data_IF_673208901465
#
_entry.id   IF_673208901465
#
_cell.length_a   1.000
_cell.length_b   1.000
_cell.length_c   1.000
_cell.angle_alpha   90.00
_cell.angle_beta   90.00
_cell.angle_gamma   90.00
#
_symmetry.space_group_name_H-M   'P 1'
#
loop_
_entity.id
_entity.type
_entity.pdbx_description
1 polymer ?
#
# COMPACT_ATOMS: atom_id res chain seq x y z
N UNK A 1 -10.32 -1.99 -4.10
CA UNK A 1 -11.89 -2.03 -5.19
C UNK A 1 -11.56 -3.50 -5.95
N UNK A 2 -12.30 -3.70 -6.69
CA UNK A 2 -12.47 -4.68 -7.16
C UNK A 2 -12.33 -4.70 -9.14
N UNK A 3 -11.62 -5.32 -9.70
CA UNK A 3 -11.35 -4.47 -10.90
C UNK A 3 -11.92 -5.91 -11.83
N UNK A 4 -13.11 -5.61 -12.88
CA UNK A 4 -13.65 -6.27 -13.59
C UNK A 4 -13.03 -6.01 -15.07
N UNK A 5 -12.45 -6.60 -15.77
CA UNK A 5 -11.76 -6.36 -17.44
C UNK A 5 -12.64 -6.61 -17.97
N UNK A 6 -12.22 -6.02 -19.09
CA UNK A 6 -13.33 -5.67 -20.78
C UNK A 6 -13.52 -6.70 -21.30
N UNK A 7 -12.91 -8.01 -21.38
CA UNK A 7 -13.02 -9.46 -21.42
C UNK A 7 -14.40 -9.98 -20.79
N UNK A 8 -13.78 -9.90 -19.27
CA UNK A 8 -14.78 -10.36 -18.33
C UNK A 8 -16.21 -9.91 -18.47
N UNK A 9 -16.45 -8.46 -18.82
CA UNK A 9 -16.99 -7.20 -18.78
C UNK A 9 -18.09 -7.49 -19.78
N UNK A 10 -17.86 -7.76 -20.70
CA UNK A 10 -18.51 -8.22 -21.83
C UNK A 10 -18.99 -9.55 -22.01
N UNK A 11 -18.13 -10.67 -21.27
CA UNK A 11 -18.64 -11.51 -21.41
C UNK A 11 -20.08 -12.33 -19.99
N UNK A 12 -19.81 -11.12 -19.10
CA UNK A 12 -21.04 -10.99 -18.08
C UNK A 12 -22.39 -10.31 -18.62
N UNK A 13 -21.66 -9.48 -19.83
CA UNK A 13 -22.66 -8.80 -20.72
C UNK A 13 -23.59 -9.81 -21.78
N UNK A 14 -22.90 -10.50 -22.06
CA UNK A 14 -23.64 -11.53 -22.57
C UNK A 14 -25.00 -11.90 -22.34
N UNK A 15 -23.69 -12.72 -20.94
CA UNK A 15 -24.73 -13.41 -20.05
C UNK A 15 -26.10 -12.85 -19.71
N UNK A 16 -26.01 -11.38 -19.21
CA UNK A 16 -27.58 -11.10 -18.66
C UNK A 16 -28.41 -11.48 -20.07
N UNK A 17 -28.33 -11.64 -20.96
CA UNK A 17 -29.73 -12.08 -21.95
C UNK A 17 -29.57 -13.50 -22.37
N UNK A 18 -29.20 -14.44 -21.00
CA UNK A 18 -29.75 -15.95 -20.94
C UNK A 18 -31.37 -16.09 -20.90
N UNK A 19 -32.02 -16.55 -20.64
CA UNK A 19 -32.85 -17.07 -19.77
C UNK A 19 -33.51 -16.59 -18.80
N UNK A 20 -31.88 -17.00 -17.94
CA UNK A 20 -31.72 -17.52 -16.44
C UNK A 20 -30.78 -16.22 -16.00
N UNK A 21 -31.00 -14.93 -17.10
CA UNK A 21 -30.15 -13.98 -16.69
C UNK A 21 -28.55 -13.87 -16.33
N UNK A 22 -28.08 -15.39 -16.59
CA UNK A 22 -26.93 -15.34 -16.19
C UNK A 22 -26.61 -15.94 -15.34
N UNK A 23 -27.66 -16.60 -14.26
CA UNK A 23 -27.27 -16.94 -13.21
C UNK A 23 -26.91 -17.97 -12.99
N UNK A 24 -27.13 -18.86 -14.03
CA UNK A 24 -26.17 -20.12 -13.89
C UNK A 24 -24.24 -20.02 -14.82
N UNK A 25 -24.03 -19.50 -15.24
CA UNK A 25 -23.02 -18.82 -15.38
C UNK A 25 -22.12 -18.30 -14.43
N UNK A 26 -22.85 -17.42 -13.67
CA UNK A 26 -22.33 -17.22 -12.45
C UNK A 26 -21.88 -18.27 -11.19
N UNK A 27 -22.49 -19.14 -10.85
CA UNK A 27 -22.95 -20.26 -10.05
C UNK A 27 -21.36 -20.90 -10.91
N UNK A 28 -21.51 -21.30 -11.90
CA UNK A 28 -20.43 -22.36 -12.31
C UNK A 28 -19.31 -21.73 -12.69
N UNK A 29 -19.38 -20.21 -12.35
CA UNK A 29 -17.59 -19.01 -12.31
C UNK A 29 -17.39 -19.55 -10.91
N UNK A 30 -18.12 -19.60 -9.98
CA UNK A 30 -18.02 -19.75 -8.52
C UNK A 30 -18.33 -21.08 -8.12
N UNK A 31 -18.09 -21.96 -8.78
CA UNK A 31 -18.00 -23.63 -8.46
C UNK A 31 -16.29 -24.21 -9.08
N UNK A 32 -16.05 -23.65 -10.27
CA UNK A 32 -15.03 -23.32 -10.83
C UNK A 32 -14.12 -22.61 -9.81
N UNK A 33 -14.60 -21.95 -9.07
CA UNK A 33 -13.01 -21.19 -8.52
C UNK A 33 -13.30 -21.48 -7.12
N UNK A 34 -14.34 -22.57 -7.00
CA UNK A 34 -14.03 -23.40 -5.62
C UNK A 34 -13.02 -24.53 -5.32
N UNK A 35 -13.36 -25.00 -6.93
CA UNK A 35 -12.63 -26.02 -7.10
C UNK A 35 -10.96 -25.82 -7.73
N UNK A 36 -10.77 -24.83 -8.10
CA UNK A 36 -9.05 -24.16 -7.92
C UNK A 36 -8.56 -24.16 -6.69
N UNK A 37 -9.61 -23.41 -6.11
CA UNK A 37 -8.94 -23.31 -4.30
C UNK A 37 -8.64 -24.37 -3.56
N UNK A 38 -9.55 -25.35 -3.51
CA UNK A 38 -9.69 -26.40 -3.29
C UNK A 38 -8.49 -27.59 -3.42
N UNK A 39 -8.31 -27.40 -4.59
CA UNK A 39 -6.76 -27.97 -5.34
C UNK A 39 -5.98 -27.74 -4.99
N UNK A 40 -5.67 -26.39 -5.28
CA UNK A 40 -4.48 -25.97 -4.52
C UNK A 40 -3.67 -25.90 -3.11
N UNK A 41 -4.96 -26.68 -2.35
CA UNK A 41 -4.95 -26.97 -0.85
C UNK A 41 -5.46 -25.70 0.17
N UNK A 42 -6.10 -24.98 -0.31
CA UNK A 42 -6.93 -23.52 0.77
C UNK A 42 -7.59 -24.66 1.62
N UNK A 43 -7.68 -24.36 2.57
CA UNK A 43 -8.81 -24.92 3.88
C UNK A 43 -10.13 -24.86 3.46
N UNK A 44 -10.59 -23.70 3.16
CA UNK A 44 -11.61 -22.98 2.83
C UNK A 44 -11.55 -21.77 1.72
N UNK A 45 -13.27 -21.70 1.16
CA UNK A 45 -13.49 -20.27 0.58
C UNK A 45 -14.57 -19.43 1.45
N UNK A 46 -14.70 -18.54 0.77
CA UNK A 46 -16.03 -17.25 1.14
C UNK A 46 -16.73 -16.96 0.40
N UNK A 47 -17.91 -17.39 0.46
CA UNK A 47 -19.06 -17.72 -0.53
C UNK A 47 -19.57 -16.33 0.01
N UNK A 48 -19.22 -14.99 -0.59
CA UNK A 48 -20.25 -13.77 -0.64
C UNK A 48 -21.10 -13.08 -1.97
N UNK A 49 -22.18 -12.74 -1.41
CA UNK A 49 -23.31 -12.10 -2.79
C UNK A 49 -24.33 -11.46 -2.31
N UNK A 50 -24.94 -10.34 -2.61
CA UNK A 50 -26.20 -9.79 -2.66
C UNK A 50 -26.70 -10.37 -2.87
N UNK A 51 -28.21 -10.82 -2.05
CA UNK A 51 -29.16 -11.24 -2.39
C UNK A 51 -28.86 -12.93 -2.58
N UNK A 52 -27.72 -13.94 -2.31
CA UNK A 52 -27.24 -15.06 -2.06
C UNK A 52 -28.39 -15.99 -1.50
N UNK A 53 -29.12 -16.88 -2.58
CA UNK A 53 -29.70 -17.68 -2.32
C UNK A 53 -29.04 -19.08 -1.13
N UNK A 54 -29.58 -20.19 -0.02
CA UNK A 54 -28.50 -20.86 0.44
C UNK A 54 -28.74 -22.48 -0.50
N UNK A 55 -29.52 -22.34 -1.24
CA UNK A 55 -29.46 -23.44 -2.66
C UNK A 55 -28.87 -22.68 -3.42
N UNK A 56 -28.24 -22.02 -3.78
CA UNK A 56 -26.97 -21.58 -4.93
C UNK A 56 -26.04 -21.74 -4.09
N UNK A 57 -25.88 -21.45 -3.10
CA UNK A 57 -24.40 -21.49 -2.17
C UNK A 57 -24.41 -23.15 -2.14
N UNK A 58 -24.86 -23.91 -1.83
CA UNK A 58 -25.26 -25.22 -1.77
C UNK A 58 -24.52 -25.85 -3.35
N UNK A 59 -25.17 -25.07 -4.27
CA UNK A 59 -24.91 -25.29 -5.81
C UNK A 59 -23.32 -25.10 -5.92
N UNK A 60 -23.22 -24.39 -5.63
CA UNK A 60 -21.58 -24.09 -5.82
C UNK A 60 -20.80 -24.96 -5.28
N UNK A 61 -21.03 -25.48 -4.19
CA UNK A 61 -20.35 -26.44 -3.05
C UNK A 61 -20.41 -27.66 -4.17
N UNK A 62 -21.43 -27.95 -4.57
CA UNK A 62 -21.38 -29.14 -5.19
C UNK A 62 -20.83 -29.54 -6.26
N UNK A 63 -21.39 -28.27 -6.75
CA UNK A 63 -20.67 -28.41 -8.56
C UNK A 63 -19.06 -28.18 -8.24
N UNK A 64 -18.99 -27.65 -7.36
CA UNK A 64 -17.19 -27.32 -6.89
C UNK A 64 -16.30 -29.03 -6.67
N UNK A 65 -17.20 -29.27 -5.73
CA UNK A 65 -16.86 -30.85 -5.02
C UNK A 65 -16.23 -31.95 -6.35
N UNK A 66 -17.36 -31.63 -7.72
CA UNK A 66 -17.32 -32.39 -8.48
C UNK A 66 -16.22 -31.94 -9.56
N UNK A 67 -15.78 -30.83 -9.34
CA UNK A 67 -14.71 -30.42 -10.51
C UNK A 67 -13.30 -30.50 -9.96
N UNK A 68 -13.40 -30.50 -8.50
CA UNK A 68 -12.07 -31.08 -7.77
C UNK A 68 -10.68 -31.95 -8.64
N UNK A 69 -11.56 -33.07 -8.81
CA UNK A 69 -10.30 -33.79 -9.52
C UNK A 69 -9.54 -33.42 -10.92
N UNK A 70 -10.03 -32.54 -11.62
CA UNK A 70 -9.90 -31.54 -12.87
C UNK A 70 -9.34 -30.03 -12.28
N UNK A 71 -9.13 -29.88 -11.31
CA UNK A 71 -9.14 -28.50 -11.23
C UNK A 71 -8.09 -27.89 -12.15
N UNK A 72 -7.00 -28.14 -12.27
CA UNK A 72 -5.86 -27.11 -13.11
C UNK A 72 -6.90 -26.99 -14.44
N UNK A 73 -7.63 -27.89 -15.10
CA UNK A 73 -7.73 -27.83 -16.07
C UNK A 73 -8.49 -26.16 -15.84
N UNK A 74 -9.68 -26.45 -14.69
CA UNK A 74 -10.22 -24.91 -14.87
C UNK A 74 -9.53 -23.56 -15.06
N UNK A 75 -7.83 -23.63 -14.68
CA UNK A 75 -7.85 -22.49 -14.48
C UNK A 75 -7.42 -21.49 -15.81
N UNK A 76 -7.49 -22.03 -16.62
CA UNK A 76 -7.81 -20.99 -18.15
C UNK A 76 -9.07 -20.52 -18.07
N UNK A 77 -10.21 -20.83 -18.02
CA UNK A 77 -11.48 -19.93 -17.19
C UNK A 77 -11.22 -18.56 -16.71
N UNK A 78 -10.01 -18.20 -16.23
CA UNK A 78 -9.92 -17.03 -15.26
C UNK A 78 -8.67 -16.10 -16.08
N UNK A 79 -8.50 -16.63 -17.42
CA UNK A 79 -7.21 -15.35 -17.62
C UNK A 79 -7.96 -14.47 -18.74
N UNK A 80 -8.47 -13.45 -17.92
CA UNK A 80 -8.82 -11.80 -18.13
C UNK A 80 -7.98 -10.76 -17.58
N UNK A 81 -6.77 -10.63 -18.86
CA UNK A 81 -5.54 -10.25 -18.31
C UNK A 81 -6.13 -8.60 -18.68
N UNK A 82 -5.42 -7.66 -18.48
CA UNK A 82 -5.75 -6.10 -18.25
C UNK A 82 -4.80 -5.81 -19.28
N UNK A 83 -5.05 -4.70 -20.55
CA UNK A 83 -4.65 -4.28 -21.19
C UNK A 83 -3.80 -3.32 -20.69
N UNK A 84 -2.29 -2.99 -21.23
CA UNK A 84 -0.91 -2.37 -20.84
C UNK A 84 -1.03 -3.04 -19.21
N UNK A 85 -1.38 -3.77 -18.67
CA UNK A 85 -1.76 -4.41 -17.42
C UNK A 85 0.16 -4.96 -16.90
N UNK A 86 0.66 -4.37 -15.51
CA UNK A 86 1.91 -4.85 -14.87
C UNK A 86 0.83 -6.15 -14.11
N UNK A 87 1.79 -7.66 -14.54
CA UNK A 87 2.46 -8.65 -14.14
C UNK A 87 3.64 -8.83 -13.51
N UNK A 88 3.64 -9.29 -12.39
CA UNK A 88 5.12 -9.22 -11.84
C UNK A 88 5.50 -10.32 -12.02
N UNK A 89 5.06 -11.08 -12.16
CA UNK A 89 5.59 -13.10 -12.84
C UNK A 89 6.31 -12.71 -14.33
N UNK A 90 6.42 -13.55 -14.90
CA UNK A 90 6.78 -13.61 -16.29
C UNK A 90 5.78 -14.53 -16.81
N UNK A 91 4.71 -14.15 -18.25
CA UNK A 91 4.11 -15.43 -18.55
C UNK A 91 4.77 -16.73 -19.42
N UNK A 92 4.06 -17.78 -18.80
CA UNK A 92 4.15 -18.85 -19.45
C UNK A 92 3.77 -19.05 -20.64
N UNK A 93 4.63 -19.14 -22.52
CA UNK A 93 3.65 -19.43 -23.43
C UNK A 93 3.08 -21.12 -23.58
N UNK A 94 3.63 -21.91 -22.64
CA UNK A 94 3.36 -23.48 -22.98
C UNK A 94 1.72 -23.61 -22.30
N UNK A 95 1.99 -23.19 -20.75
CA UNK A 95 1.03 -23.47 -20.00
C UNK A 95 -0.35 -22.33 -19.86
N UNK A 96 -0.38 -21.04 -19.94
CA UNK A 96 -0.70 -19.93 -20.04
C UNK A 96 -0.67 -19.74 -18.45
N UNK A 97 -0.25 -20.03 -17.87
CA UNK A 97 -0.17 -19.32 -16.03
C UNK A 97 1.41 -18.38 -15.86
N UNK A 98 1.60 -17.95 -15.00
CA UNK A 98 2.84 -17.71 -14.54
C UNK A 98 3.91 -18.56 -13.89
N UNK A 99 5.03 -18.24 -13.98
CA UNK A 99 6.42 -18.47 -14.17
C UNK A 99 6.80 -17.85 -12.89
N UNK A 100 8.13 -18.57 -12.18
CA UNK A 100 8.45 -18.09 -10.47
C UNK A 100 9.73 -16.85 -10.92
N UNK A 101 9.68 -16.68 -11.90
CA UNK A 101 10.83 -15.53 -12.73
C UNK A 101 9.91 -14.06 -12.66
N UNK A 102 10.42 -13.23 -11.72
CA UNK A 102 9.70 -11.95 -11.62
C UNK A 102 10.12 -11.14 -12.89
N UNK A 103 9.35 -10.27 -13.31
CA UNK A 103 10.02 -9.29 -14.81
C UNK A 103 10.58 -8.62 -14.29
N UNK A 104 11.51 -8.02 -14.59
CA UNK A 104 12.53 -6.59 -15.00
C UNK A 104 12.06 -5.63 -14.26
N UNK A 105 12.39 -5.12 -13.23
CA UNK A 105 11.88 -3.76 -12.70
C UNK A 105 12.51 -2.38 -13.64
N UNK A 106 13.59 -2.72 -13.65
CA UNK A 106 14.73 -1.85 -13.60
C UNK A 106 14.84 -0.31 -14.66
N UNK A 107 14.45 -0.96 -16.03
CA UNK A 107 14.21 -0.06 -16.96
C UNK A 107 12.55 0.64 -17.35
N UNK A 108 11.82 0.49 -16.05
CA UNK A 108 10.04 1.34 -16.37
C UNK A 108 10.41 2.36 -15.75
N UNK A 109 9.61 3.53 -16.64
CA UNK A 109 9.38 4.96 -16.47
C UNK A 109 8.36 4.91 -15.49
N UNK A 110 8.74 6.42 -14.28
CA UNK A 110 7.93 6.95 -13.36
C UNK A 110 6.97 7.17 -13.36
N UNK A 111 5.86 6.43 -13.15
CA UNK A 111 4.38 6.45 -12.92
C UNK A 111 3.81 7.98 -12.55
N UNK A 112 4.87 8.99 -11.86
CA UNK A 112 4.51 10.42 -11.54
C UNK A 112 6.22 11.33 -11.55
N UNK A 113 5.95 12.38 -11.57
CA UNK A 113 7.46 13.04 -11.42
C UNK A 113 7.73 13.49 -9.64
N UNK A 114 9.10 13.08 -9.52
CA UNK A 114 10.05 13.25 -8.70
C UNK A 114 9.73 14.88 -7.92
N UNK A 115 9.68 15.09 -7.05
CA UNK A 115 9.24 16.83 -7.00
C UNK A 115 10.64 16.92 -5.99
N UNK A 116 11.11 18.19 -6.32
CA UNK A 116 12.69 18.68 -5.72
C UNK A 116 12.77 18.33 -4.34
N UNK A 117 11.45 19.13 -3.72
CA UNK A 117 11.51 19.19 -2.76
C UNK A 117 11.86 17.79 -1.60
N UNK A 118 11.80 16.23 -2.40
CA UNK A 118 12.50 15.33 -2.03
C UNK A 118 13.67 15.31 -1.62
N UNK A 119 14.01 15.67 -2.67
CA UNK A 119 15.89 16.17 -2.53
C UNK A 119 16.31 16.31 -1.75
N UNK A 120 15.80 17.83 -1.41
CA UNK A 120 15.83 18.87 0.12
C UNK A 120 15.86 17.87 1.20
N UNK A 121 14.47 17.27 0.96
CA UNK A 121 14.31 16.62 2.74
C UNK A 121 15.26 15.43 2.61
N UNK A 122 15.88 14.62 1.86
CA UNK A 122 16.56 13.83 2.28
C UNK A 122 18.57 14.50 2.37
N UNK A 123 18.71 15.72 2.15
CA UNK A 123 20.04 16.18 2.42
C UNK A 123 19.48 16.18 3.90
N UNK A 124 18.61 17.25 4.36
CA UNK A 124 18.17 17.75 5.73
C UNK A 124 18.05 16.18 6.71
N UNK A 125 17.47 14.97 5.87
CA UNK A 125 17.36 13.67 6.82
C UNK A 125 18.84 13.59 7.26
N UNK A 126 20.00 13.45 6.17
CA UNK A 126 21.13 13.07 6.29
C UNK A 126 22.10 13.88 7.03
N UNK A 127 21.97 15.30 7.05
CA UNK A 127 22.01 15.84 8.29
C UNK A 127 21.60 16.05 9.46
N UNK A 128 20.40 15.83 10.01
CA UNK A 128 19.70 16.10 10.97
C UNK A 128 19.73 15.41 11.89
N UNK A 129 19.05 13.84 11.14
CA UNK A 129 18.25 12.77 11.78
C UNK A 129 18.71 11.54 11.84
N UNK A 130 19.65 11.35 11.02
CA UNK A 130 21.24 10.43 10.94
C UNK A 130 22.04 10.46 12.38
N UNK A 131 21.64 8.96 12.71
CA UNK A 131 22.14 8.95 14.23
C UNK A 131 24.19 8.70 13.78
N UNK A 132 24.86 9.18 14.51
CA UNK A 132 26.42 9.63 14.21
C UNK A 132 27.05 10.49 13.23
N UNK A 133 26.32 11.57 12.82
CA UNK A 133 26.47 13.33 12.58
C UNK A 133 26.64 14.03 13.27
N UNK A 134 27.55 15.12 13.26
CA UNK A 134 27.57 15.87 14.43
C UNK A 134 26.63 16.62 14.50
N UNK A 135 25.31 16.74 13.77
CA UNK A 135 24.28 17.18 13.72
C UNK A 135 23.19 16.98 14.81
N UNK A 136 23.17 15.76 14.05
CA UNK A 136 22.29 15.08 15.15
C UNK A 136 22.40 15.28 16.50
N UNK A 137 23.54 14.92 17.25
CA UNK A 137 24.12 15.29 18.84
C UNK A 137 23.66 16.25 19.16
N UNK A 138 23.95 17.60 18.04
CA UNK A 138 23.51 19.24 18.99
C UNK A 138 21.90 19.01 18.80
N UNK A 139 21.10 18.72 18.04
CA UNK A 139 19.74 18.45 17.76
C UNK A 139 19.36 17.74 19.03
N UNK A 140 19.53 16.61 19.34
CA UNK A 140 19.39 15.94 20.44
C UNK A 140 19.38 16.71 21.70
N UNK A 141 20.98 16.95 22.07
CA UNK A 141 21.11 18.00 23.13
C UNK A 141 20.56 19.22 23.51
N UNK A 142 19.98 20.47 22.18
CA UNK A 142 19.22 21.23 21.93
C UNK A 142 17.28 20.98 22.61
N UNK A 143 17.17 19.67 22.08
CA UNK A 143 15.60 19.34 21.90
C UNK A 143 15.38 19.09 23.29
N UNK A 144 16.34 18.29 24.33
CA UNK A 144 16.95 17.47 25.51
C UNK A 144 16.47 19.23 26.19
N UNK A 145 17.59 20.33 25.93
CA UNK A 145 17.15 21.68 27.27
C UNK A 145 15.91 22.53 26.90
N UNK A 146 15.95 22.18 25.89
CA UNK A 146 14.02 23.00 25.43
C UNK A 146 12.72 22.17 25.37
N UNK A 147 13.33 21.41 25.94
CA UNK A 147 11.52 20.61 25.91
C UNK A 147 10.80 21.03 27.25
N UNK A 148 11.50 20.96 28.35
CA UNK A 148 11.04 21.56 29.66
C UNK A 148 11.05 23.19 29.41
N UNK A 149 10.94 23.83 28.74
CA UNK A 149 10.99 25.37 28.62
C UNK A 149 10.24 26.07 27.81
N UNK A 150 9.44 26.94 27.95
CA UNK A 150 8.93 28.34 27.14
C UNK A 150 9.60 28.24 26.07
N UNK A 151 10.78 27.64 25.02
CA UNK A 151 11.00 27.87 23.85
C UNK A 151 10.67 26.66 22.92
N UNK A 152 9.96 25.33 23.92
CA UNK A 152 9.55 24.45 22.72
C UNK A 152 8.18 24.84 22.42
N UNK A 153 7.51 25.66 22.84
CA UNK A 153 7.10 26.22 21.76
C UNK A 153 7.00 27.20 20.61
N UNK A 154 7.67 28.28 20.75
CA UNK A 154 8.78 28.48 19.92
C UNK A 154 8.92 27.73 18.64
N UNK A 155 10.05 26.73 18.99
CA UNK A 155 10.44 25.77 18.02
C UNK A 155 9.05 24.64 17.27
N UNK A 156 8.30 24.32 18.14
CA UNK A 156 7.31 23.29 17.56
C UNK A 156 6.75 24.16 16.72
N UNK A 157 6.22 25.85 17.27
CA UNK A 157 5.64 26.62 16.11
C UNK A 157 6.43 27.01 14.89
N UNK A 158 7.84 26.91 14.61
CA UNK A 158 8.88 27.11 13.76
C UNK A 158 8.16 26.20 12.78
N UNK A 159 8.60 24.97 13.63
CA UNK A 159 8.65 23.42 12.67
C UNK A 159 7.16 23.19 12.20
N UNK A 160 6.02 23.56 12.47
CA UNK A 160 4.98 23.50 12.45
C UNK A 160 4.93 24.28 10.91
N UNK A 161 4.99 26.02 10.78
CA UNK A 161 4.96 26.52 9.69
C UNK A 161 5.61 25.82 8.71
N UNK A 162 6.69 25.20 8.82
CA UNK A 162 7.77 24.83 7.79
C UNK A 162 7.42 23.90 7.51
N UNK A 163 7.15 22.84 8.11
CA UNK A 163 6.12 21.43 7.41
C UNK A 163 4.82 21.49 7.17
N UNK A 164 4.28 22.73 7.46
CA UNK A 164 2.74 22.99 6.44
C UNK A 164 3.55 23.20 5.42
N UNK A 165 4.15 24.59 5.17
CA UNK A 165 4.86 24.99 3.82
C UNK A 165 5.18 24.08 3.19
N UNK A 166 5.73 22.88 3.58
CA UNK A 166 6.72 22.06 2.40
C UNK A 166 5.97 20.75 2.46
N UNK A 167 4.98 20.07 3.46
CA UNK A 167 4.30 18.86 3.22
C UNK A 167 2.95 19.17 3.85
N UNK A 168 2.46 20.35 3.97
CA UNK A 168 0.87 20.14 4.34
C UNK A 168 0.56 19.42 5.70
N UNK A 169 1.52 19.63 6.58
CA UNK A 169 1.83 18.62 8.24
C UNK A 169 -0.05 19.19 8.42
N UNK A 170 -0.25 18.00 9.71
CA UNK A 170 -1.36 18.12 10.36
C UNK A 170 -0.99 18.00 11.94
N UNK A 171 0.16 18.10 12.37
CA UNK A 171 0.86 18.36 13.38
C UNK A 171 0.59 16.71 14.21
N UNK A 172 0.51 15.79 13.91
CA UNK A 172 0.13 14.59 14.20
C UNK A 172 1.05 13.94 15.69
N UNK A 173 1.93 15.17 15.68
CA UNK A 173 3.58 14.98 16.41
C UNK A 173 3.91 13.21 16.76
N UNK A 174 3.57 12.50 15.83
CA UNK A 174 4.32 11.29 16.12
C UNK A 174 4.29 11.03 14.71
N UNK A 175 5.31 11.50 13.43
CA UNK A 175 5.65 11.67 12.28
C UNK A 175 6.19 10.79 11.19
N UNK A 176 5.59 10.74 10.61
CA UNK A 176 5.51 9.02 9.48
C UNK A 176 6.25 9.62 8.16
N UNK A 177 6.77 11.15 7.91
CA UNK A 177 7.23 11.64 7.14
C UNK A 177 8.31 10.72 6.46
N UNK A 178 9.00 10.12 6.90
CA UNK A 178 10.40 9.19 6.86
C UNK A 178 9.66 8.29 5.87
N UNK A 179 8.83 7.40 6.75
CA UNK A 179 8.76 6.07 6.21
C UNK A 179 7.52 6.35 5.25
N UNK A 180 6.85 7.39 4.39
CA UNK A 180 6.23 7.44 3.48
C UNK A 180 7.15 8.73 1.90
N UNK A 181 8.56 8.05 2.53
CA UNK A 181 9.62 8.80 2.09
C UNK A 181 9.18 10.43 1.23
N UNK A 182 8.86 10.98 2.53
CA UNK A 182 8.19 12.86 2.72
C UNK A 182 7.77 12.63 2.11
N UNK A 183 6.28 12.00 1.79
CA UNK A 183 4.74 12.43 1.56
C UNK A 183 3.91 11.82 2.83
N UNK A 184 3.02 13.24 3.21
CA UNK A 184 2.77 12.98 4.49
C UNK A 184 1.42 12.43 4.41
N UNK A 185 1.37 11.20 5.09
CA UNK A 185 0.70 10.05 4.95
C UNK A 185 -0.86 10.67 6.01
N UNK A 186 -0.76 11.38 6.42
CA UNK A 186 -1.81 12.51 7.93
C UNK A 186 -2.88 13.50 6.72
N UNK A 187 -1.97 14.10 5.61
CA UNK A 187 -2.72 15.21 5.30
C UNK A 187 -2.88 14.88 3.90
N UNK A 188 -2.25 14.18 3.08
CA UNK A 188 -2.24 14.01 1.75
C UNK A 188 -2.95 12.41 1.02
N UNK A 189 -3.01 11.64 2.19
CA UNK A 189 -4.04 10.45 2.19
C UNK A 189 -5.56 11.12 2.99
N UNK A 190 -6.20 10.73 1.79
CA UNK A 190 -7.83 11.26 2.40
C UNK A 190 -7.98 9.80 3.52
N UNK A 191 -7.67 8.98 3.66
CA UNK A 191 -7.63 7.57 4.89
C UNK A 191 -6.39 7.70 5.92
N UNK A 192 -5.52 8.62 5.64
CA UNK A 192 -4.03 8.48 6.87
C UNK A 192 -3.45 7.29 6.67
N UNK A 193 -3.65 7.19 5.98
CA UNK A 193 -3.15 5.11 5.53
C UNK A 193 -1.33 5.81 6.15
N UNK A 194 -1.23 5.08 6.98
CA UNK A 194 0.93 4.65 7.38
C UNK A 194 1.27 3.27 7.11
N UNK A 195 0.19 2.63 6.32
CA UNK A 195 1.05 1.32 5.71
C UNK A 195 0.14 1.02 4.45
N UNK A 196 1.02 1.15 3.46
CA UNK A 196 0.81 0.57 2.28
C UNK A 196 -0.97 1.14 1.62
N UNK A 197 -0.72 1.57 0.21
CA UNK A 197 -2.28 1.59 -0.81
C UNK A 197 -3.46 1.15 -0.16
N UNK A 198 -4.61 1.20 0.10
CA UNK A 198 -5.33 0.59 0.56
C UNK A 198 -6.32 -0.03 -0.22
N UNK A 199 -5.54 -0.73 -1.33
CA UNK A 199 -6.12 -1.08 -2.72
C UNK A 199 -7.06 -0.34 -3.48
N UNK A 200 -7.55 0.54 -2.95
CA UNK A 200 -8.48 1.08 -3.90
C UNK A 200 -7.94 2.52 -4.96
N UNK A 201 -6.89 2.85 -4.87
CA UNK A 201 -6.16 3.25 -5.93
C UNK A 201 -5.83 2.52 -7.36
N UNK A 202 -6.26 3.34 -8.37
CA UNK A 202 -6.30 3.24 -9.88
C UNK A 202 -5.48 3.87 -11.06
N UNK A 203 -4.62 3.18 -11.40
CA UNK A 203 -3.48 3.88 -12.73
C UNK A 203 -3.02 4.56 -11.81
N UNK A 204 -2.27 4.63 -10.76
CA UNK A 204 -1.50 5.45 -10.06
C UNK A 204 -2.11 6.76 -9.58
N UNK A 205 -4.12 6.65 -9.52
CA UNK A 205 -4.85 7.54 -8.64
C UNK A 205 -5.20 7.43 -7.43
N UNK A 206 -5.97 8.46 -6.77
CA UNK A 206 -6.53 7.67 -5.19
C UNK A 206 -7.82 7.41 -5.53
N UNK A 207 -8.35 6.61 -5.32
CA UNK A 207 -9.77 6.44 -5.51
C UNK A 207 -10.79 8.12 -5.37
N UNK A 208 -10.22 8.63 -4.40
CA UNK A 208 -11.00 9.25 -3.46
C UNK A 208 -10.95 10.85 -4.61
N UNK A 209 -9.63 11.03 -5.21
CA UNK A 209 -9.88 12.47 -6.54
C UNK A 209 -9.45 11.60 -7.46
N UNK A 210 -9.74 10.95 -8.14
CA UNK A 210 -9.52 10.11 -9.92
C UNK A 210 -9.08 11.75 -10.78
N UNK A 211 -8.04 11.24 -11.49
CA UNK A 211 -7.43 12.18 -12.02
C UNK A 211 -6.99 13.85 -11.65
N UNK A 212 -7.05 13.58 -10.27
CA UNK A 212 -6.41 14.95 -9.50
C UNK A 212 -5.26 14.92 -8.45
N UNK A 213 -5.15 13.66 -7.63
CA UNK A 213 -4.27 13.48 -6.67
C UNK A 213 -3.87 12.04 -7.18
N UNK A 214 -2.37 11.78 -7.10
CA UNK A 214 -1.96 10.61 -7.00
C UNK A 214 -1.60 10.14 -6.08
N UNK A 215 -2.02 8.65 -5.43
CA UNK A 215 -1.85 8.15 -4.49
C UNK A 215 -0.33 8.59 -3.61
N UNK A 216 -0.63 8.63 -2.43
CA UNK A 216 0.59 8.70 -1.66
C UNK A 216 1.87 8.02 -1.48
N UNK A 217 1.18 6.53 -1.56
CA UNK A 217 1.86 5.37 -1.96
C UNK A 217 3.03 5.10 -3.24
N UNK A 218 2.30 5.65 -4.85
CA UNK A 218 2.63 5.59 -5.72
C UNK A 218 4.20 6.88 -6.08
N UNK A 219 3.45 8.06 -5.54
CA UNK A 219 4.17 9.04 -5.32
C UNK A 219 5.14 8.76 -4.54
N UNK A 220 5.36 8.19 -3.29
CA UNK A 220 6.70 7.85 -2.05
C UNK A 220 7.53 6.25 -3.16
N UNK A 221 6.84 5.35 -3.93
CA UNK A 221 7.67 4.40 -4.80
C UNK A 221 8.05 4.89 -5.96
N UNK A 222 7.97 6.13 -6.32
CA UNK A 222 8.78 6.71 -7.46
C UNK A 222 9.46 7.55 -6.90
N UNK A 223 9.54 8.38 -5.54
CA UNK A 223 10.72 8.76 -4.84
C UNK A 223 11.62 7.76 -4.57
N UNK A 224 11.41 6.43 -4.11
CA UNK A 224 12.53 6.13 -3.03
C UNK A 224 12.90 4.89 -4.79
N UNK A 225 12.37 4.49 -5.70
CA UNK A 225 12.67 3.71 -7.32
C UNK A 225 14.20 4.83 -7.89
N UNK A 226 13.95 6.34 -7.91
CA UNK A 226 14.79 7.08 -8.11
C UNK A 226 15.89 6.57 -7.99
N UNK A 227 15.80 6.43 -6.32
CA UNK A 227 17.39 6.26 -5.58
C UNK A 227 17.86 4.72 -5.67
N UNK A 228 16.72 3.52 -5.78
CA UNK A 228 16.74 2.18 -5.88
C UNK A 228 16.73 1.56 -4.42
N UNK A 229 15.64 2.70 -3.80
CA UNK A 229 15.67 1.98 -2.20
C UNK A 229 13.92 1.48 -1.96
N UNK A 230 13.12 1.22 -3.49
CA UNK A 230 11.63 0.72 -3.40
C UNK A 230 11.70 -0.45 -2.57
N UNK A 231 12.25 -0.73 -1.83
CA UNK A 231 12.12 -2.27 -0.78
C UNK A 231 11.80 -1.89 0.61
N UNK A 232 12.27 -0.42 0.52
CA UNK A 232 12.34 0.19 1.77
C UNK A 232 10.68 0.06 2.61
N UNK A 233 9.59 0.64 1.52
CA UNK A 233 8.01 -0.05 1.44
C UNK A 233 7.71 -1.06 2.01
N UNK A 234 8.41 -2.70 2.00
CA UNK A 234 7.86 -3.52 1.77
C UNK A 234 8.15 -3.95 3.28
N UNK A 235 9.33 -3.60 4.11
CA UNK A 235 10.15 -3.95 5.18
C UNK A 235 9.66 -3.80 6.68
N UNK A 236 8.84 -2.73 6.65
CA UNK A 236 8.92 -1.68 7.76
C UNK A 236 7.15 -1.29 8.27
N UNK A 237 6.74 -2.01 8.51
CA UNK A 237 5.34 -1.74 9.67
C UNK A 237 5.54 -0.67 10.08
N UNK A 238 4.83 0.87 10.37
CA UNK A 238 4.74 1.75 11.26
C UNK A 238 3.50 1.21 11.93
N UNK A 239 3.73 1.72 13.11
CA UNK A 239 2.54 1.51 14.16
C UNK A 239 1.19 2.61 14.37
N UNK A 240 -0.21 2.70 14.76
CA UNK A 240 -0.78 3.79 14.55
C UNK A 240 -0.17 4.86 15.43
N UNK A 241 -0.76 6.18 14.95
CA UNK A 241 -0.56 7.22 15.30
C UNK A 241 -0.53 7.46 16.61
N UNK A 242 0.58 7.66 17.48
CA UNK A 242 0.39 7.83 19.24
C UNK A 242 -0.45 9.32 19.52
N UNK A 243 -1.55 9.36 19.37
CA UNK A 243 -2.39 11.20 19.46
C UNK A 243 -1.97 11.44 20.95
N UNK A 244 -1.20 10.78 21.90
CA UNK A 244 -0.65 11.63 23.29
C UNK A 244 0.15 12.65 22.83
N UNK A 245 0.99 13.02 21.90
CA UNK A 245 1.84 13.64 21.00
C UNK A 245 0.81 14.36 20.00
N UNK A 246 -0.25 14.64 20.09
CA UNK A 246 -1.26 15.33 18.51
C UNK A 246 -0.53 17.34 19.06
N UNK A 247 -0.52 17.90 18.63
CA UNK A 247 0.08 19.46 18.33
C UNK A 247 1.40 19.08 19.54
N UNK A 248 2.26 18.57 19.28
CA UNK A 248 3.94 18.81 19.59
C UNK A 248 4.61 18.15 18.91
N UNK A 249 5.89 19.19 18.94
CA UNK A 249 7.18 19.37 18.24
C UNK A 249 7.43 17.71 17.88
N UNK A 250 7.39 17.21 16.44
CA UNK A 250 7.53 15.94 16.11
C UNK A 250 9.11 15.86 15.78
N UNK A 251 9.81 16.74 15.87
CA UNK A 251 11.85 16.91 15.98
C UNK A 251 11.83 16.08 18.01
N UNK A 252 11.09 17.53 18.69
CA UNK A 252 11.30 17.48 19.85
C UNK A 252 11.01 15.50 20.09
N UNK A 253 10.11 15.01 19.56
CA UNK A 253 9.78 13.83 19.78
C UNK A 253 10.71 12.59 19.55
N UNK A 254 11.13 13.09 18.28
CA UNK A 254 12.23 12.06 17.86
C UNK A 254 13.34 12.03 18.36
N UNK A 255 14.18 13.34 18.76
CA UNK A 255 15.43 13.33 19.27
C UNK A 255 15.26 12.64 21.11
N UNK A 256 14.19 13.01 21.46
CA UNK A 256 14.05 12.19 23.35
C UNK A 256 13.02 10.98 23.10
N UNK A 257 13.27 10.45 21.90
CA UNK A 257 12.64 9.17 21.70
C UNK A 257 11.23 8.56 22.20
N UNK A 258 10.21 9.87 22.14
CA UNK A 258 8.45 9.69 22.36
C UNK A 258 7.88 9.21 21.13
N UNK A 259 8.41 9.20 19.99
CA UNK A 259 7.64 8.16 18.96
C UNK A 259 7.81 7.27 18.23
N UNK A 260 7.12 6.93 17.47
CA UNK A 260 7.44 5.41 17.23
C UNK A 260 8.71 4.82 16.37
N UNK A 261 9.96 6.07 16.22
CA UNK A 261 10.83 5.40 15.62
C UNK A 261 12.11 5.20 17.07
N UNK A 262 11.55 5.60 17.98
CA UNK A 262 12.40 5.10 19.50
C UNK A 262 12.22 3.39 19.38
N UNK A 263 10.72 2.89 19.44
CA UNK A 263 10.13 1.55 19.54
C UNK A 263 11.54 0.59 18.15
N UNK A 264 12.05 1.36 17.39
CA UNK A 264 12.69 0.33 16.13
C UNK A 264 13.95 0.19 16.31
N UNK A 265 15.13 1.86 17.16
CA UNK A 265 15.85 1.94 17.42
C UNK A 265 16.48 0.87 18.55
N UNK A 266 15.48 0.12 19.81
CA UNK A 266 15.78 -1.00 20.02
C UNK A 266 15.67 -2.36 20.03
N UNK A 267 14.59 -2.46 18.50
CA UNK A 267 15.22 -3.71 18.17
C UNK A 267 16.33 -3.59 17.34
N UNK A 268 16.67 -2.63 16.25
CA UNK A 268 17.93 -3.01 15.27
C UNK A 268 19.10 -3.20 16.67
N UNK A 269 19.08 -2.87 17.53
CA UNK A 269 20.32 -2.78 18.83
C UNK A 269 20.19 -4.06 19.63
N UNK A 270 18.84 -5.08 19.49
CA UNK A 270 18.60 -6.32 20.04
C UNK A 270 19.31 -7.25 18.96
N UNK A 271 19.42 -6.63 17.77
CA UNK A 271 19.36 -8.06 16.94
C UNK A 271 21.20 -8.09 16.04
N UNK A 272 21.74 -6.85 16.97
CA UNK A 272 23.27 -6.79 16.97
C UNK A 272 24.30 -7.53 17.95
#
# INVERSE_FOLDING_TARGET
GSVVTDKLLAEIDRERNDSDKGEGARILRAARLYAILKGMGYSGVHIGGHNIKYEQVENIINQGEALVPQWQDLVGYFDYPLSDGFYYYERDPVTGLNKETPVRRQNRPLDSNVEWTYGFSRFFHKLMFEPGKKLYGLMKTASKKISDTGMAKIFHNLEHVAKVVIYDCQDCGDCALLDVAYVCPMSQCPKNQRNGPCGGSFKGWCEVYPGKKHCVYVRAYVRLKKYGEAEHLEHKIVPPCNWDLYQTSSWINFYLGKDHHSARSHQNDAEK
#
